data_IF_635330051028
#
_entry.id   IF_635330051028
#
_cell.length_a   1.000
_cell.length_b   1.000
_cell.length_c   1.000
_cell.angle_alpha   90.00
_cell.angle_beta   90.00
_cell.angle_gamma   90.00
#
_symmetry.space_group_name_H-M   'P 1'
#
loop_
_entity.id
_entity.type
_entity.pdbx_description
1 polymer ?
#
# COMPACT_ATOMS: atom_id res chain seq x y z
N UNK A 1 -21.00 -51.77 28.90
CA UNK A 1 -20.39 -51.49 29.96
C UNK A 1 -19.66 -50.17 29.13
N UNK A 2 -19.78 -48.62 29.60
CA UNK A 2 -19.67 -47.87 30.06
C UNK A 2 -18.59 -46.52 29.25
N UNK A 3 -18.88 -45.45 28.59
CA UNK A 3 -19.65 -44.12 29.23
C UNK A 3 -18.41 -43.35 29.16
N UNK A 4 -18.83 -42.39 28.68
CA UNK A 4 -17.81 -40.65 29.09
C UNK A 4 -17.05 -40.12 27.64
N UNK A 5 -17.75 -39.48 26.61
CA UNK A 5 -18.41 -38.14 27.00
C UNK A 5 -17.56 -36.66 27.56
N UNK A 6 -17.70 -35.42 26.22
CA UNK A 6 -17.19 -34.43 26.16
C UNK A 6 -15.87 -33.81 25.43
N UNK A 7 -15.67 -33.12 24.94
CA UNK A 7 -16.53 -32.05 24.72
C UNK A 7 -16.00 -31.16 23.44
N UNK A 8 -16.48 -30.26 22.97
CA UNK A 8 -16.65 -28.85 21.84
C UNK A 8 -15.43 -28.31 21.89
N UNK A 9 -14.34 -28.70 20.65
CA UNK A 9 -13.52 -27.35 21.03
C UNK A 9 -14.02 -27.11 19.10
N UNK A 10 -15.08 -25.88 19.33
CA UNK A 10 -15.29 -25.15 18.13
C UNK A 10 -14.41 -23.85 18.02
N UNK A 11 -13.55 -24.32 17.45
CA UNK A 11 -12.16 -23.32 16.59
C UNK A 11 -12.68 -22.29 15.48
N UNK A 12 -13.70 -21.37 15.61
CA UNK A 12 -13.95 -20.13 14.90
C UNK A 12 -12.48 -19.84 14.30
N UNK A 13 -11.80 -20.68 13.28
CA UNK A 13 -11.15 -19.60 13.17
C UNK A 13 -11.81 -18.80 11.75
N UNK A 14 -12.25 -17.43 11.92
CA UNK A 14 -12.60 -16.64 10.80
C UNK A 14 -11.20 -16.51 10.01
N UNK A 15 -11.34 -17.38 9.02
CA UNK A 15 -11.01 -17.51 7.72
C UNK A 15 -11.89 -16.24 7.17
N UNK A 16 -11.54 -14.64 7.12
CA UNK A 16 -11.88 -13.85 6.19
C UNK A 16 -11.61 -13.89 4.98
N UNK A 17 -12.59 -15.04 4.51
CA UNK A 17 -13.08 -15.64 2.97
C UNK A 17 -13.80 -14.24 2.35
N UNK A 18 -12.83 -13.15 2.10
CA UNK A 18 -13.47 -12.41 1.08
C UNK A 18 -13.39 -12.08 -0.09
N UNK A 19 -14.64 -12.96 -0.30
CA UNK A 19 -15.21 -13.32 -1.72
C UNK A 19 -15.74 -12.62 -2.80
N UNK A 20 -15.34 -12.00 -3.53
CA UNK A 20 -16.23 -10.88 -4.59
C UNK A 20 -15.61 -9.56 -4.62
N UNK A 21 -14.09 -9.04 -5.19
CA UNK A 21 -15.37 -8.59 -6.67
C UNK A 21 -14.32 -8.72 -8.00
N UNK A 22 -15.17 -8.73 -8.99
CA UNK A 22 -14.65 -9.32 -10.34
C UNK A 22 -14.19 -7.99 -10.87
N UNK A 23 -12.56 -7.89 -11.21
CA UNK A 23 -12.48 -7.13 -12.07
C UNK A 23 -11.09 -6.10 -11.97
N UNK A 24 -9.94 -6.70 -12.49
CA UNK A 24 -8.44 -6.26 -12.29
C UNK A 24 -7.32 -7.02 -11.28
N UNK A 25 -7.02 -7.78 -11.86
CA UNK A 25 -5.92 -8.54 -11.06
C UNK A 25 -4.52 -7.85 -10.66
N UNK A 26 -4.82 -6.66 -9.91
CA UNK A 26 -3.10 -6.05 -9.13
C UNK A 26 -3.56 -6.64 -7.91
N UNK A 27 -3.08 -8.17 -7.99
CA UNK A 27 -2.74 -8.70 -6.78
C UNK A 27 -1.54 -7.88 -6.17
N UNK A 28 -1.34 -7.27 -4.99
CA UNK A 28 -0.42 -6.45 -4.38
C UNK A 28 0.12 -8.25 -3.93
N UNK A 29 0.79 -8.26 -4.82
CA UNK A 29 2.26 -9.56 -4.29
C UNK A 29 2.93 -8.49 -2.97
N UNK A 30 2.70 -9.01 -1.57
CA UNK A 30 3.80 -8.34 -0.61
C UNK A 30 5.00 -8.45 -1.10
N UNK A 31 6.08 -7.24 -1.48
CA UNK A 31 6.81 -7.70 -2.02
C UNK A 31 8.20 -8.06 -1.02
N UNK A 32 8.19 -9.51 -1.40
CA UNK A 32 9.23 -10.60 -0.56
C UNK A 32 10.95 -9.54 -1.17
N UNK A 33 11.00 -8.82 0.21
CA UNK A 33 12.33 -8.56 0.15
C UNK A 33 13.63 -9.55 -0.16
N UNK A 34 14.00 -8.87 -1.34
CA UNK A 34 14.74 -10.42 -1.85
C UNK A 34 15.69 -10.43 -0.73
N UNK A 35 15.97 -11.90 -0.92
CA UNK A 35 16.12 -12.82 0.95
C UNK A 35 15.78 -12.54 1.75
N UNK A 36 15.01 -12.37 2.10
CA UNK A 36 13.60 -12.75 2.99
C UNK A 36 12.54 -13.68 3.14
N UNK A 37 12.37 -15.03 4.26
CA UNK A 37 11.51 -15.63 4.68
C UNK A 37 9.89 -15.17 4.24
N UNK A 38 9.29 -15.84 3.80
CA UNK A 38 7.65 -15.09 3.95
C UNK A 38 6.85 -14.78 5.77
N UNK A 39 7.77 -15.68 6.20
CA UNK A 39 7.87 -15.53 7.76
C UNK A 39 8.27 -14.67 8.50
N UNK A 40 9.57 -13.94 7.86
CA UNK A 40 10.35 -13.07 8.54
C UNK A 40 9.13 -11.63 8.90
N UNK A 41 9.10 -11.00 9.83
CA UNK A 41 8.60 -9.90 10.64
C UNK A 41 9.66 -8.68 9.51
N UNK A 42 8.96 -7.93 8.71
CA UNK A 42 9.68 -6.69 8.11
C UNK A 42 10.27 -5.63 9.37
N UNK A 43 9.49 -5.66 10.34
CA UNK A 43 9.88 -5.15 11.70
C UNK A 43 10.15 -6.47 12.76
N UNK A 44 11.02 -6.31 13.84
CA UNK A 44 11.09 -7.00 15.18
C UNK A 44 10.08 -6.12 15.99
N UNK A 45 10.44 -5.10 16.05
CA UNK A 45 9.03 -3.81 16.70
C UNK A 45 9.10 -2.53 15.79
N UNK A 46 7.63 -2.37 15.94
CA UNK A 46 7.59 -1.28 15.16
C UNK A 46 8.20 -0.27 16.47
N UNK A 47 8.75 1.14 15.84
CA UNK A 47 9.40 2.22 16.39
C UNK A 47 7.73 2.68 16.98
N UNK A 48 7.58 3.63 18.16
CA UNK A 48 6.65 4.40 18.73
C UNK A 48 6.67 5.58 17.95
N UNK A 49 7.77 6.22 17.46
CA UNK A 49 7.81 7.72 16.46
C UNK A 49 7.71 7.56 15.00
N UNK A 50 7.04 6.44 14.94
CA UNK A 50 7.45 6.27 13.02
C UNK A 50 6.49 7.12 12.17
N UNK A 51 7.12 8.35 11.78
CA UNK A 51 6.76 9.15 10.46
C UNK A 51 6.24 8.46 9.39
N UNK A 52 4.92 7.62 9.30
CA UNK A 52 3.99 7.37 8.35
C UNK A 52 3.88 7.90 7.60
N UNK A 53 3.61 9.35 7.58
CA UNK A 53 3.26 10.18 6.47
C UNK A 53 4.53 10.43 5.48
N UNK A 54 5.54 10.49 6.06
CA UNK A 54 7.03 10.64 5.49
C UNK A 54 7.28 9.45 4.50
N UNK A 55 6.78 7.98 5.10
CA UNK A 55 7.06 7.10 4.18
C UNK A 55 5.77 6.37 2.97
N UNK A 56 4.47 7.24 3.40
CA UNK A 56 3.45 6.82 2.37
C UNK A 56 4.20 8.47 1.32
N UNK A 57 4.83 9.64 1.87
CA UNK A 57 5.31 10.30 1.02
C UNK A 57 6.50 10.02 -0.54
N UNK A 58 7.32 9.26 0.45
CA UNK A 58 8.69 8.40 -0.32
C UNK A 58 8.11 7.73 -1.00
N UNK A 59 7.11 6.79 -1.15
CA UNK A 59 6.19 6.06 -1.61
C UNK A 59 6.19 6.35 -3.00
N UNK A 60 5.11 7.73 -2.51
CA UNK A 60 3.96 7.90 -3.65
C UNK A 60 5.16 8.76 -4.60
N UNK A 61 6.03 8.77 -4.03
CA UNK A 61 7.66 10.20 -4.80
C UNK A 61 8.02 9.14 -5.66
N UNK A 62 8.76 7.85 -5.54
CA UNK A 62 9.77 6.96 -5.77
C UNK A 62 8.83 6.39 -7.15
N UNK A 63 7.61 5.63 -6.80
CA UNK A 63 6.19 5.14 -7.29
C UNK A 63 6.30 6.29 -8.88
N UNK A 64 5.87 7.43 -8.78
CA UNK A 64 5.95 8.47 -9.52
C UNK A 64 6.81 8.69 -10.68
N UNK A 65 8.41 9.08 -10.21
CA UNK A 65 9.42 8.77 -11.21
C UNK A 65 9.69 7.11 -11.68
N UNK A 66 9.14 6.29 -11.19
CA UNK A 66 9.26 5.23 -11.87
C UNK A 66 8.18 4.90 -12.78
N UNK A 67 6.94 5.32 -12.77
CA UNK A 67 6.21 5.05 -14.18
C UNK A 67 6.17 6.15 -14.94
N UNK A 68 6.61 7.46 -14.60
CA UNK A 68 6.65 8.57 -15.42
C UNK A 68 8.21 8.55 -15.93
N UNK A 69 9.00 8.46 -15.54
CA UNK A 69 10.27 8.55 -15.90
C UNK A 69 10.33 10.39 -15.62
N UNK A 70 10.04 10.74 -14.81
CA UNK A 70 9.97 12.23 -14.99
C UNK A 70 10.85 13.10 -13.37
N UNK A 71 11.08 13.82 -13.14
CA UNK A 71 11.52 14.28 -11.64
C UNK A 71 10.63 14.58 -10.86
N UNK A 72 10.70 14.79 -9.74
CA UNK A 72 9.61 14.93 -8.94
C UNK A 72 8.90 16.93 -9.35
N UNK A 73 8.25 17.60 -9.12
CA UNK A 73 7.44 18.70 -9.63
C UNK A 73 8.31 19.61 -8.43
N UNK A 74 8.58 20.86 -8.26
CA UNK A 74 9.07 21.55 -7.46
C UNK A 74 8.30 21.53 -6.23
N UNK A 75 8.98 21.36 -5.03
CA UNK A 75 8.51 21.38 -3.23
C UNK A 75 7.26 22.65 -3.71
N UNK A 76 7.71 23.71 -3.66
CA UNK A 76 6.97 25.18 -3.62
C UNK A 76 6.60 25.50 -4.85
N UNK A 77 5.67 26.34 -4.78
CA UNK A 77 5.56 27.43 -5.65
C UNK A 77 4.08 26.73 -6.52
N UNK A 78 4.09 27.16 -7.59
CA UNK A 78 2.73 26.52 -8.69
C UNK A 78 3.33 25.75 -10.03
N UNK A 79 2.57 24.60 -9.73
CA UNK A 79 2.86 23.87 -10.50
C UNK A 79 2.38 23.97 -12.01
N UNK A 80 3.79 24.20 -13.09
CA UNK A 80 2.98 24.21 -14.21
C UNK A 80 2.28 23.35 -15.02
N UNK A 81 2.25 23.76 -15.84
CA UNK A 81 0.65 23.27 -16.68
C UNK A 81 1.30 22.34 -17.61
N UNK A 82 0.84 20.78 -17.58
CA UNK A 82 1.68 19.93 -18.62
C UNK A 82 2.79 19.19 -18.86
N UNK A 83 3.52 19.68 -17.51
CA UNK A 83 4.70 19.13 -17.19
C UNK A 83 5.05 17.81 -16.54
N UNK A 84 3.41 17.67 -15.87
CA UNK A 84 3.47 16.03 -15.25
C UNK A 84 2.80 14.97 -16.23
N UNK A 85 2.50 13.94 -15.51
CA UNK A 85 2.30 12.72 -16.38
C UNK A 85 0.97 12.20 -15.72
N UNK A 86 -0.09 12.68 -16.21
CA UNK A 86 -1.24 12.79 -15.48
C UNK A 86 -1.49 11.28 -15.23
N UNK A 87 -1.16 10.35 -15.99
CA UNK A 87 -1.58 8.87 -16.09
C UNK A 87 -0.68 8.25 -14.71
N UNK A 88 0.41 8.77 -14.21
CA UNK A 88 1.47 8.11 -13.31
C UNK A 88 0.75 8.67 -11.73
N UNK A 89 -0.07 10.30 -12.32
CA UNK A 89 -0.43 10.86 -10.84
C UNK A 89 -1.51 10.07 -10.47
N UNK A 90 -2.29 9.88 -11.65
CA UNK A 90 -3.49 9.04 -11.57
C UNK A 90 -2.84 7.17 -10.82
N UNK A 91 -2.54 6.95 -11.01
CA UNK A 91 -2.08 5.14 -10.37
C UNK A 91 -1.50 5.36 -8.94
N UNK A 92 -0.50 6.56 -9.12
CA UNK A 92 0.04 6.65 -7.79
C UNK A 92 -1.23 7.22 -6.56
N UNK A 93 -2.13 8.11 -7.24
CA UNK A 93 -3.65 7.86 -6.44
C UNK A 93 -4.09 6.90 -5.91
N UNK A 94 -4.31 5.86 -6.78
CA UNK A 94 -5.19 4.22 -6.90
C UNK A 94 -4.06 3.91 -5.84
N UNK A 95 -2.82 3.80 -5.78
CA UNK A 95 -1.78 2.66 -5.00
C UNK A 95 -1.97 3.19 -3.78
N UNK A 96 -2.26 4.60 -3.14
CA UNK A 96 -2.40 4.96 -1.82
C UNK A 96 -3.90 5.02 -1.48
N UNK A 97 -4.46 4.09 -2.36
CA UNK A 97 -6.15 4.27 -1.70
C UNK A 97 -7.00 5.44 -2.22
N UNK A 98 -6.54 6.40 -2.94
CA UNK A 98 -6.73 7.62 -3.25
C UNK A 98 -7.87 7.47 -4.44
N UNK A 99 -8.63 8.38 -5.10
CA UNK A 99 -9.51 8.34 -6.31
C UNK A 99 -9.30 9.98 -6.75
N UNK A 100 -7.99 10.71 -6.44
CA UNK A 100 -8.25 12.13 -6.48
C UNK A 100 -7.19 12.64 -6.66
N UNK A 101 -6.35 13.05 -7.72
CA UNK A 101 -5.27 13.63 -8.47
C UNK A 101 -5.10 15.05 -7.53
N UNK A 102 -5.48 15.87 -7.17
CA UNK A 102 -5.34 16.94 -6.16
C UNK A 102 -4.42 16.76 -4.90
N UNK A 103 -5.04 15.70 -4.46
CA UNK A 103 -4.64 15.09 -2.92
C UNK A 103 -3.40 14.83 -3.20
N UNK A 104 -2.53 14.00 -4.08
CA UNK A 104 -1.34 13.88 -4.33
C UNK A 104 -0.64 14.42 -4.67
N UNK A 105 -0.93 15.67 -5.44
CA UNK A 105 -0.07 16.51 -5.99
C UNK A 105 0.24 17.27 -5.44
N UNK A 106 -0.67 17.72 -3.56
CA UNK A 106 -0.59 18.61 -2.80
C UNK A 106 0.22 17.88 -2.23
N UNK A 107 0.18 16.87 -1.43
CA UNK A 107 0.69 16.59 -0.57
C UNK A 107 1.99 15.24 -0.23
N UNK A 108 1.80 14.47 -1.63
CA UNK A 108 2.56 13.40 -2.14
C UNK A 108 3.82 13.68 -2.91
N UNK A 109 3.51 14.74 -4.21
CA UNK A 109 4.79 15.16 -5.21
C UNK A 109 5.35 15.92 -4.66
N UNK A 110 5.55 16.79 -3.27
CA UNK A 110 5.79 18.06 -3.44
C UNK A 110 7.19 17.40 -2.05
#
# INVERSE_FOLDING_TARGET
MELGSLSAHHEKTTRGLCRLVHGSHLLWQGSLVQGRSEEEKVFARIPSRLDIHAYRRQYAQALYQQLSGLPLPPATGRLPRGILDEEAVLAVSRALGHNRRDVVLTYYLR
#
